data_IF_991005860210
#
_entry.id   IF_991005860210
#
_cell.length_a   1.000
_cell.length_b   1.000
_cell.length_c   1.000
_cell.angle_alpha   90.00
_cell.angle_beta   90.00
_cell.angle_gamma   90.00
#
_symmetry.space_group_name_H-M   'P 1'
#
loop_
_entity.id
_entity.type
_entity.pdbx_description
1 polymer ?
#
# COMPACT_ATOMS: atom_id res chain seq x y z
N UNK A 1 -19.95 13.78 -58.91
CA UNK A 1 -19.22 14.16 -57.49
C UNK A 1 -19.29 13.14 -57.06
N UNK A 2 -18.00 12.70 -56.38
CA UNK A 2 -17.43 11.19 -55.91
C UNK A 2 -17.79 11.66 -54.25
N UNK A 3 -18.76 11.49 -53.28
CA UNK A 3 -18.57 10.57 -52.31
C UNK A 3 -17.95 9.48 -52.03
N UNK A 4 -16.29 9.00 -51.92
CA UNK A 4 -16.06 7.79 -51.14
C UNK A 4 -15.77 7.85 -50.18
N UNK A 5 -16.13 7.98 -49.30
CA UNK A 5 -15.75 8.22 -47.77
C UNK A 5 -16.57 6.62 -47.13
N UNK A 6 -16.27 5.85 -46.15
CA UNK A 6 -14.86 5.47 -45.15
C UNK A 6 -14.09 4.63 -45.84
N UNK A 7 -14.54 3.72 -46.45
CA UNK A 7 -14.03 2.17 -46.70
C UNK A 7 -12.43 2.26 -46.81
N UNK A 8 -11.44 3.27 -47.27
CA UNK A 8 -10.21 3.71 -47.49
C UNK A 8 -9.35 3.95 -46.30
N UNK A 9 -10.13 4.27 -45.19
CA UNK A 9 -8.91 4.49 -44.15
C UNK A 9 -9.30 2.88 -43.28
N UNK A 10 -9.57 1.94 -43.84
CA UNK A 10 -9.88 0.70 -42.80
C UNK A 10 -8.65 0.54 -43.14
N UNK A 11 -8.05 0.46 -44.83
CA UNK A 11 -6.93 -0.52 -45.25
C UNK A 11 -5.91 -0.28 -45.33
N UNK A 12 -5.87 1.11 -44.14
CA UNK A 12 -4.34 1.69 -44.05
C UNK A 12 -4.04 1.79 -42.56
N UNK A 13 -4.90 0.75 -42.10
CA UNK A 13 -4.94 1.10 -40.32
C UNK A 13 -3.77 -0.11 -39.66
N UNK A 14 -2.74 0.29 -39.21
CA UNK A 14 -1.68 -0.77 -38.84
C UNK A 14 -2.19 -1.59 -37.77
N UNK A 15 -1.93 -2.97 -37.77
CA UNK A 15 -2.08 -4.00 -37.78
C UNK A 15 -2.25 -3.91 -35.83
N UNK A 16 -1.68 -3.47 -35.15
CA UNK A 16 -1.67 -3.16 -33.93
C UNK A 16 -2.97 -2.08 -33.47
N UNK A 17 -3.22 -1.17 -34.37
CA UNK A 17 -4.57 -0.58 -33.84
C UNK A 17 -6.04 -1.10 -33.79
N UNK A 18 -5.89 -2.33 -35.33
CA UNK A 18 -6.56 -3.43 -35.42
C UNK A 18 -6.49 -4.20 -34.26
N UNK A 19 -5.40 -4.67 -33.90
CA UNK A 19 -5.93 -5.17 -32.78
C UNK A 19 -6.63 -4.08 -31.25
N UNK A 20 -6.11 -3.44 -31.33
CA UNK A 20 -6.37 -2.96 -30.30
C UNK A 20 -7.88 -2.27 -30.09
N UNK A 21 -8.54 -2.34 -31.44
CA UNK A 21 -10.32 -2.17 -31.46
C UNK A 21 -10.45 -2.92 -31.21
N UNK A 22 -10.13 -4.50 -31.60
CA UNK A 22 -10.92 -5.98 -31.26
C UNK A 22 -10.53 -6.34 -29.48
N UNK A 23 -9.74 -5.92 -28.93
CA UNK A 23 -9.21 -5.43 -27.56
C UNK A 23 -10.03 -4.99 -26.69
N UNK A 24 -10.59 -3.94 -27.37
CA UNK A 24 -11.12 -3.12 -25.92
C UNK A 24 -12.73 -3.25 -26.29
N UNK A 25 -13.30 -3.90 -27.25
CA UNK A 25 -14.46 -4.56 -27.25
C UNK A 25 -15.12 -6.22 -26.25
N UNK A 26 -13.93 -6.76 -25.94
CA UNK A 26 -13.68 -7.40 -24.65
C UNK A 26 -13.86 -7.03 -23.18
N UNK A 27 -14.85 -6.83 -22.53
CA UNK A 27 -14.66 -6.14 -21.04
C UNK A 27 -14.19 -7.30 -20.44
N UNK A 28 -14.15 -8.76 -19.95
CA UNK A 28 -13.45 -9.36 -19.64
C UNK A 28 -11.65 -9.20 -19.58
N UNK A 29 -11.27 -9.05 -21.41
CA UNK A 29 -9.66 -8.51 -21.55
C UNK A 29 -9.61 -7.29 -20.74
N UNK A 30 -10.40 -5.92 -20.49
CA UNK A 30 -9.77 -4.85 -20.45
C UNK A 30 -9.83 -4.82 -18.49
N UNK A 31 -10.96 -5.73 -17.74
CA UNK A 31 -10.78 -6.07 -16.57
C UNK A 31 -9.22 -6.68 -16.35
N UNK A 32 -9.25 -7.93 -16.85
CA UNK A 32 -7.60 -8.66 -16.81
C UNK A 32 -6.49 -7.66 -17.26
N UNK A 33 -6.31 -6.89 -17.81
CA UNK A 33 -5.27 -5.89 -18.21
C UNK A 33 -5.77 -5.06 -17.20
N UNK A 34 -6.27 -4.69 -16.88
CA UNK A 34 -6.38 -3.18 -15.69
C UNK A 34 -6.08 -3.92 -14.22
N UNK A 35 -6.21 -5.38 -14.28
CA UNK A 35 -5.95 -5.90 -12.79
C UNK A 35 -4.18 -6.08 -12.71
N UNK A 36 -3.79 -6.90 -13.87
CA UNK A 36 -2.38 -7.40 -14.57
C UNK A 36 -1.59 -5.33 -14.28
N UNK A 37 -2.24 -4.45 -15.10
CA UNK A 37 -1.49 -3.11 -14.77
C UNK A 37 -1.31 -2.60 -13.02
N UNK A 38 -2.23 -2.96 -12.63
CA UNK A 38 -2.30 -2.30 -11.12
C UNK A 38 -1.56 -3.53 -10.41
N UNK A 39 -1.61 -4.62 -10.66
CA UNK A 39 -0.23 -5.54 -9.53
C UNK A 39 0.72 -5.04 -10.02
N UNK A 40 1.10 -4.74 -11.44
CA UNK A 40 2.75 -4.64 -12.25
C UNK A 40 2.93 -2.85 -11.03
N UNK A 41 2.25 -1.96 -11.23
CA UNK A 41 1.84 -0.45 -11.00
C UNK A 41 2.16 -0.75 -9.31
N UNK A 42 1.55 -1.97 -8.79
CA UNK A 42 1.60 -1.51 -6.94
C UNK A 42 3.32 -2.19 -6.73
N UNK A 43 3.91 -3.36 -7.40
CA UNK A 43 4.78 -3.48 -7.52
C UNK A 43 6.31 -2.45 -8.23
N UNK A 44 5.62 -2.10 -8.95
CA UNK A 44 7.10 -0.60 -9.49
C UNK A 44 6.67 0.10 -8.66
N UNK A 45 6.16 0.49 -7.49
CA UNK A 45 6.07 1.98 -6.82
C UNK A 45 5.93 0.86 -5.78
N UNK A 46 6.55 0.45 -5.41
CA UNK A 46 6.57 -0.93 -4.09
C UNK A 46 7.19 0.27 -2.86
N UNK A 47 8.37 1.08 -2.57
CA UNK A 47 8.93 2.05 -2.33
C UNK A 47 8.17 3.16 -1.74
N UNK A 48 7.03 3.59 -2.67
CA UNK A 48 6.65 4.92 -2.07
C UNK A 48 4.80 4.31 -1.66
N UNK A 49 4.42 3.01 -1.76
CA UNK A 49 3.48 1.98 -1.20
C UNK A 49 3.79 1.18 0.07
N UNK A 50 5.10 1.24 0.52
CA UNK A 50 5.57 0.89 2.03
C UNK A 50 5.79 1.66 2.49
N UNK A 51 5.06 1.56 4.21
CA UNK A 51 5.38 2.62 5.10
C UNK A 51 6.74 2.60 5.62
N UNK A 52 7.43 1.31 5.48
CA UNK A 52 8.66 1.01 6.18
C UNK A 52 9.58 0.34 5.45
N UNK A 53 11.55 0.50 5.63
CA UNK A 53 11.97 -0.45 4.47
C UNK A 53 11.59 -1.93 4.76
N UNK A 54 12.14 -2.32 3.78
CA UNK A 54 11.49 -3.72 4.26
C UNK A 54 12.83 -4.80 5.09
N UNK A 55 13.62 -4.43 5.21
CA UNK A 55 15.03 -4.44 6.39
C UNK A 55 14.77 -3.75 7.97
N UNK A 56 13.84 -2.59 7.75
CA UNK A 56 14.21 -1.95 8.68
C UNK A 56 13.32 -2.29 10.08
N UNK A 57 14.24 -2.92 11.22
CA UNK A 57 13.56 -3.13 12.47
C UNK A 57 12.93 -2.64 13.71
N UNK A 58 11.97 -2.88 14.01
CA UNK A 58 11.55 -2.53 15.46
C UNK A 58 11.61 -3.29 16.44
N UNK A 59 12.59 -3.20 17.10
CA UNK A 59 13.05 -4.36 18.55
C UNK A 59 11.64 -4.32 19.28
N UNK A 60 10.98 -3.15 19.75
CA UNK A 60 9.81 -2.97 20.54
C UNK A 60 8.21 -3.91 20.01
N UNK A 61 8.34 -4.16 18.64
CA UNK A 61 7.53 -4.07 18.17
C UNK A 61 7.50 -6.13 17.34
N UNK A 62 8.44 -6.77 18.08
CA UNK A 62 8.24 -8.16 17.54
C UNK A 62 7.19 -8.93 17.63
N UNK A 63 6.53 -9.27 16.71
CA UNK A 63 5.69 -10.45 16.41
C UNK A 63 4.24 -9.32 16.72
N UNK A 64 4.62 -8.19 16.63
CA UNK A 64 3.38 -7.60 17.17
C UNK A 64 2.27 -7.97 15.81
N UNK A 65 0.76 -8.34 16.75
CA UNK A 65 -0.10 -8.36 15.83
C UNK A 65 -0.38 -7.30 14.99
N UNK A 66 -1.31 -7.67 13.51
CA UNK A 66 -2.10 -6.57 12.64
C UNK A 66 -3.16 -5.48 13.32
N UNK A 67 -2.47 -4.44 12.86
CA UNK A 67 -3.54 -3.29 13.28
C UNK A 67 -4.71 -2.69 12.70
N UNK A 68 -5.79 -2.48 13.43
CA UNK A 68 -6.83 -2.16 12.33
C UNK A 68 -6.86 -0.40 12.10
N UNK A 69 -7.28 -0.31 10.73
CA UNK A 69 -7.22 1.25 10.63
C UNK A 69 -8.89 1.06 11.11
N UNK A 70 -9.17 2.44 12.12
CA UNK A 70 -10.05 2.89 12.72
C UNK A 70 -10.59 4.34 12.62
N UNK A 71 -12.08 4.98 12.73
CA UNK A 71 -12.14 6.24 12.56
C UNK A 71 -12.90 6.67 13.73
N UNK A 72 -13.30 5.65 14.85
CA UNK A 72 -14.13 6.12 15.91
C UNK A 72 -12.88 5.59 17.21
N UNK A 73 -12.70 6.53 17.97
CA UNK A 73 -11.81 6.79 19.22
C UNK A 73 -12.41 5.70 20.07
N UNK A 74 -11.54 5.21 21.48
CA UNK A 74 -11.94 4.27 22.37
C UNK A 74 -13.58 5.32 23.23
N UNK A 75 -13.84 6.42 22.95
CA UNK A 75 -14.57 7.25 23.34
C UNK A 75 -16.14 7.54 22.64
N UNK A 76 -16.15 7.05 21.34
CA UNK A 76 -16.95 6.90 20.42
C UNK A 76 -17.36 8.06 19.34
N UNK A 77 -16.18 9.11 19.59
CA UNK A 77 -15.83 10.11 18.84
C UNK A 77 -15.41 9.48 17.32
N UNK A 78 -16.10 10.22 16.07
CA UNK A 78 -15.86 10.17 14.71
C UNK A 78 -14.25 10.69 14.63
N UNK A 79 -13.44 10.60 14.27
CA UNK A 79 -12.47 11.54 13.35
C UNK A 79 -12.52 10.96 11.81
N UNK A 80 -12.79 12.42 10.52
CA UNK A 80 -12.46 12.30 9.50
C UNK A 80 -10.98 11.43 8.85
N UNK A 81 -10.73 11.50 9.52
CA UNK A 81 -8.98 10.54 9.48
C UNK A 81 -8.64 9.06 9.90
N UNK A 82 -8.51 8.53 9.02
CA UNK A 82 -8.33 7.13 9.77
C UNK A 82 -6.88 7.56 10.60
N UNK A 83 -7.13 6.46 11.70
CA UNK A 83 -5.95 6.24 12.64
C UNK A 83 -5.80 4.89 13.37
N UNK A 84 -4.91 4.73 13.59
CA UNK A 84 -4.09 3.58 14.57
C UNK A 84 -3.98 3.80 15.61
N UNK A 85 -4.13 3.00 17.01
CA UNK A 85 -4.11 2.78 18.20
C UNK A 85 -2.75 2.24 18.44
N UNK A 86 -2.18 2.90 19.53
CA UNK A 86 -1.11 2.82 20.24
C UNK A 86 -0.92 0.99 20.38
N UNK A 87 0.03 0.38 20.52
CA UNK A 87 0.26 -1.13 20.80
C UNK A 87 1.56 -1.18 22.12
N UNK A 88 1.37 -1.50 22.69
CA UNK A 88 2.06 -1.75 23.84
C UNK A 88 2.41 -3.02 24.25
N UNK A 89 3.21 -3.71 24.87
CA UNK A 89 3.68 -5.03 25.24
C UNK A 89 3.03 -4.78 26.66
N UNK A 90 1.87 -6.11 26.75
CA UNK A 90 2.02 -6.51 27.91
C UNK A 90 3.20 -7.40 29.11
N UNK A 91 3.68 -6.24 30.71
CA UNK A 91 4.64 -6.90 31.03
C UNK A 91 4.18 -8.03 32.27
N UNK A 92 2.99 -8.12 31.95
CA UNK A 92 2.12 -8.61 33.67
C UNK A 92 1.79 -10.15 33.05
N UNK A 93 2.17 -10.39 31.26
CA UNK A 93 1.79 -12.05 30.79
C UNK A 93 3.33 -12.69 30.90
N UNK A 94 4.07 -12.38 31.61
CA UNK A 94 5.45 -12.76 31.73
C UNK A 94 6.82 -13.10 30.80
N UNK A 95 8.08 -13.00 31.72
CA UNK A 95 8.91 -13.32 30.50
C UNK A 95 8.92 -13.71 29.24
N UNK A 96 8.31 -14.67 28.92
CA UNK A 96 8.50 -15.34 27.57
C UNK A 96 6.90 -15.25 26.70
N UNK A 97 6.07 -14.07 27.28
CA UNK A 97 4.48 -14.36 26.29
C UNK A 97 4.78 -12.40 25.99
N UNK A 98 4.95 -12.64 24.87
CA UNK A 98 4.46 -11.66 24.23
C UNK A 98 3.08 -10.88 23.66
N UNK A 99 2.38 -10.85 24.72
CA UNK A 99 0.71 -9.89 24.88
C UNK A 99 1.17 -8.75 23.92
N UNK A 100 0.17 -7.98 23.38
CA UNK A 100 0.11 -7.11 23.16
C UNK A 100 -1.01 -6.33 23.31
N UNK A 101 -1.10 -5.39 23.99
CA UNK A 101 -2.39 -4.89 24.47
C UNK A 101 -2.86 -3.22 23.62
N UNK A 102 -3.61 -3.07 23.26
CA UNK A 102 -3.98 -1.99 22.48
C UNK A 102 -4.49 -0.49 23.25
N UNK A 103 -3.60 0.20 23.04
CA UNK A 103 -3.28 1.22 24.15
C UNK A 103 -4.36 2.70 23.11
N UNK A 104 -5.63 2.75 23.80
CA UNK A 104 -6.67 3.76 23.29
C UNK A 104 -6.38 4.81 23.26
N UNK A 105 -5.65 4.93 24.40
CA UNK A 105 -5.70 6.60 24.36
C UNK A 105 -4.24 7.37 23.61
N UNK A 106 -3.92 6.41 22.99
CA UNK A 106 -2.37 6.56 22.27
C UNK A 106 -3.22 6.68 20.56
N UNK A 107 -3.46 7.73 20.03
CA UNK A 107 -3.75 7.61 18.77
C UNK A 107 -2.83 8.42 17.84
N UNK A 108 -2.76 7.52 16.24
CA UNK A 108 -2.24 7.67 15.72
C UNK A 108 -2.26 8.18 14.41
N UNK A 109 -2.70 9.34 13.95
CA UNK A 109 -3.40 9.59 12.27
C UNK A 109 -2.69 8.99 11.45
N UNK A 110 -3.05 8.63 10.48
CA UNK A 110 -2.75 8.04 9.04
C UNK A 110 -2.47 9.27 8.27
N UNK A 111 -1.60 9.70 7.81
CA UNK A 111 -1.62 10.48 6.60
C UNK A 111 -1.26 9.96 5.46
N UNK A 112 -1.84 10.48 4.44
CA UNK A 112 -1.79 9.94 2.97
C UNK A 112 -0.46 11.19 2.32
N UNK A 113 -0.07 10.53 1.49
CA UNK A 113 1.29 11.17 0.93
C UNK A 113 2.10 12.20 2.06
N UNK A 114 2.65 11.15 2.94
CA UNK A 114 3.40 11.83 4.06
C UNK A 114 4.86 11.49 4.28
N UNK A 115 5.85 12.16 4.46
CA UNK A 115 7.02 11.75 4.76
C UNK A 115 7.44 10.48 6.03
N UNK A 116 7.98 9.92 5.96
CA UNK A 116 8.66 8.54 6.73
C UNK A 116 9.89 7.83 6.28
N UNK A 117 10.12 6.85 6.46
CA UNK A 117 11.62 6.36 6.50
C UNK A 117 12.16 6.60 4.82
N UNK A 118 13.05 7.25 4.79
CA UNK A 118 14.10 7.62 3.53
C UNK A 118 14.43 6.18 2.24
N UNK A 119 14.03 6.17 0.97
CA UNK A 119 14.35 5.04 0.66
C UNK A 119 14.85 5.46 -1.07
N UNK A 120 15.62 4.37 -1.56
CA UNK A 120 16.45 5.00 -3.06
C UNK A 120 15.66 4.71 -3.90
N UNK A 121 14.42 5.32 -4.75
CA UNK A 121 13.47 4.71 -5.67
C UNK A 121 14.08 4.45 -6.59
N UNK A 122 14.00 3.11 -6.89
CA UNK A 122 14.94 2.16 -8.55
C UNK A 122 16.36 2.31 -7.75
N UNK A 123 17.00 3.07 -6.99
CA UNK A 123 17.99 3.09 -7.31
C UNK A 123 18.84 4.14 -7.50
N UNK A 124 18.06 5.43 -7.94
CA UNK A 124 18.30 6.43 -8.99
C UNK A 124 18.20 7.52 -8.20
N UNK A 125 16.92 7.99 -7.41
CA UNK A 125 17.14 9.20 -6.27
C UNK A 125 16.47 8.61 -4.89
N UNK A 126 17.18 9.27 -3.68
CA UNK A 126 16.47 9.22 -2.81
C UNK A 126 15.24 9.63 -2.49
N UNK A 127 14.13 9.36 -2.00
CA UNK A 127 12.52 9.42 -1.73
C UNK A 127 12.62 9.28 0.08
N UNK A 128 11.40 10.47 0.48
CA UNK A 128 11.16 9.98 1.65
C UNK A 128 9.61 10.26 1.57
N UNK A 129 8.94 10.02 0.52
CA UNK A 129 7.59 10.55 0.56
C UNK A 129 6.60 9.03 0.24
N UNK A 130 5.71 8.58 1.26
CA UNK A 130 4.96 7.68 1.14
C UNK A 130 3.62 7.81 1.32
N UNK A 131 2.98 6.66 0.63
CA UNK A 131 1.23 6.64 0.42
C UNK A 131 0.36 6.75 1.27
N UNK A 132 1.40 6.12 2.34
CA UNK A 132 0.77 6.68 3.74
C UNK A 132 1.95 6.42 5.40
N UNK A 133 1.75 6.97 5.87
CA UNK A 133 2.65 6.88 7.08
C UNK A 133 1.70 7.31 8.25
N UNK A 134 2.37 7.00 9.71
CA UNK A 134 1.82 7.71 10.69
C UNK A 134 2.55 8.31 11.34
N UNK A 135 3.42 9.38 10.88
CA UNK A 135 4.27 9.58 11.32
C UNK A 135 5.31 9.33 12.13
N UNK A 136 5.38 9.33 13.19
CA UNK A 136 6.46 8.79 14.67
C UNK A 136 5.42 7.45 15.18
N UNK A 137 4.17 6.96 14.95
CA UNK A 137 3.65 6.04 15.47
C UNK A 137 3.88 4.97 14.71
N UNK A 138 3.16 3.78 15.37
CA UNK A 138 3.49 1.98 14.82
C UNK A 138 2.46 2.49 13.65
N UNK A 139 2.63 1.45 12.41
CA UNK A 139 1.55 1.69 11.51
C UNK A 139 2.20 0.18 10.67
N UNK A 140 1.71 -1.08 11.79
CA UNK A 140 1.68 -2.47 10.81
C UNK A 140 0.35 -2.96 10.67
N UNK A 141 -0.11 -2.55 9.38
CA UNK A 141 -1.11 -3.14 8.79
C UNK A 141 -1.78 -4.70 9.03
N UNK A 142 -0.48 -5.38 8.41
CA UNK A 142 -0.09 -6.84 8.70
C UNK A 142 0.47 -7.31 9.80
N UNK A 143 0.85 -6.22 10.88
CA UNK A 143 1.77 -6.64 11.46
C UNK A 143 3.12 -7.02 11.32
N UNK A 144 3.98 -7.70 12.09
CA UNK A 144 5.39 -7.63 12.27
C UNK A 144 5.79 -8.80 12.11
N UNK A 145 6.94 -9.65 11.98
CA UNK A 145 7.64 -10.61 12.07
C UNK A 145 8.55 -11.30 13.05
N UNK A 146 9.58 -11.93 13.59
CA UNK A 146 10.00 -12.12 14.70
C UNK A 146 11.39 -11.56 14.78
N UNK A 147 11.66 -10.47 13.79
CA UNK A 147 12.69 -9.68 14.02
C UNK A 147 11.74 -8.14 14.00
N UNK A 148 10.73 -7.92 14.39
CA UNK A 148 10.31 -6.80 14.24
C UNK A 148 9.99 -5.74 12.88
N UNK A 149 10.11 -6.50 11.94
CA UNK A 149 9.68 -6.09 10.45
C UNK A 149 8.90 -5.88 9.66
N UNK A 150 8.08 -4.94 9.35
CA UNK A 150 6.88 -4.97 8.45
C UNK A 150 6.00 -5.97 7.71
N UNK A 151 5.25 -6.28 7.57
CA UNK A 151 4.80 -7.51 6.95
C UNK A 151 4.23 -7.07 6.00
N UNK A 152 3.50 -5.97 5.85
CA UNK A 152 3.07 -5.13 4.72
C UNK A 152 3.67 -4.69 4.06
N UNK A 153 5.18 -4.04 4.14
CA UNK A 153 6.06 -3.52 3.60
C UNK A 153 6.80 -4.78 2.97
N UNK A 154 7.29 -5.90 3.89
CA UNK A 154 7.80 -6.82 3.00
C UNK A 154 6.94 -7.66 1.48
N UNK A 155 5.72 -7.52 1.85
CA UNK A 155 4.71 -8.26 0.99
C UNK A 155 4.62 -7.54 -0.34
N UNK A 156 5.07 -6.24 -0.33
CA UNK A 156 4.96 -5.61 -1.26
C UNK A 156 6.44 -5.58 -2.04
N UNK A 157 7.48 -5.28 -1.32
CA UNK A 157 8.76 -5.77 -1.64
C UNK A 157 9.19 -6.68 -2.44
N UNK A 158 8.14 -8.03 -2.54
CA UNK A 158 8.04 -9.42 -2.69
C UNK A 158 9.08 -10.38 -1.96
#
# INVERSE_FOLDING_TARGET
>A
MSEDRPTTQLADASQWRLMWMRFRRHRLALAGSAVLIALYGLAALCEFVSPYQPDQRHAQYVLCPPQSIRFFDGEGRFHWRPFVHGVRQDTAAGPWQREYLVDTEAVYPIRFFARGSAYEFWGLFNADWHLFSADSGPLFLFGTDDLGRDLFSRIIHG
#
